data_IF_292562425728
#
_entry.id   IF_292562425728
#
_cell.length_a   1.000
_cell.length_b   1.000
_cell.length_c   1.000
_cell.angle_alpha   90.00
_cell.angle_beta   90.00
_cell.angle_gamma   90.00
#
_symmetry.space_group_name_H-M   'P 1'
#
loop_
_entity.id
_entity.type
_entity.pdbx_description
1 polymer ?
#
# COMPACT_ATOMS: atom_id res chain seq x y z
N UNK A 1 30.44 -34.61 -21.70
CA UNK A 1 29.83 -36.59 -21.48
C UNK A 1 28.38 -36.01 -23.06
N UNK A 2 28.71 -36.26 -24.34
CA UNK A 2 27.96 -36.56 -25.53
C UNK A 2 26.76 -37.22 -24.98
N UNK A 3 25.27 -37.68 -25.45
CA UNK A 3 25.04 -37.61 -26.73
C UNK A 3 23.41 -37.02 -26.42
N UNK A 4 22.56 -36.34 -27.07
CA UNK A 4 22.18 -36.97 -28.17
C UNK A 4 20.42 -36.19 -28.42
N UNK A 5 20.33 -35.91 -30.40
CA UNK A 5 19.75 -35.33 -30.71
C UNK A 5 17.94 -35.34 -31.10
N UNK A 6 17.23 -34.71 -31.42
CA UNK A 6 16.25 -34.42 -32.58
C UNK A 6 15.04 -35.18 -32.18
N UNK A 7 13.71 -34.76 -32.40
CA UNK A 7 12.88 -34.66 -33.74
C UNK A 7 11.82 -33.51 -33.32
N UNK A 8 11.39 -32.51 -34.63
CA UNK A 8 10.24 -32.20 -35.12
C UNK A 8 8.91 -32.95 -35.69
N UNK A 9 7.74 -32.32 -34.77
CA UNK A 9 6.85 -32.89 -35.98
C UNK A 9 5.77 -31.50 -35.89
N UNK A 10 5.52 -30.74 -37.14
CA UNK A 10 5.01 -29.68 -37.65
C UNK A 10 3.47 -30.60 -37.77
N UNK A 11 2.84 -29.70 -37.61
CA UNK A 11 1.21 -30.25 -38.04
C UNK A 11 0.39 -28.61 -38.65
N UNK A 12 0.19 -28.59 -39.47
CA UNK A 12 -0.78 -27.22 -39.69
C UNK A 12 -2.08 -27.73 -39.96
N UNK A 13 -2.73 -26.66 -39.08
CA UNK A 13 -4.42 -27.51 -39.37
C UNK A 13 -4.95 -25.97 -39.12
N UNK A 14 -5.58 -25.46 -40.13
CA UNK A 14 -6.64 -24.30 -40.54
C UNK A 14 -8.38 -24.82 -40.32
N UNK A 15 -7.85 -23.63 -39.51
CA UNK A 15 -9.81 -24.01 -39.36
C UNK A 15 -10.46 -22.81 -39.49
N UNK A 16 -10.75 -22.16 -40.79
CA UNK A 16 -11.74 -20.76 -41.13
C UNK A 16 -12.94 -21.46 -40.49
N UNK A 17 -13.60 -20.32 -39.83
CA UNK A 17 -15.46 -20.05 -39.51
C UNK A 17 -15.63 -18.73 -39.94
N UNK A 18 -16.87 -18.13 -40.51
CA UNK A 18 -16.73 -17.18 -40.97
C UNK A 18 -18.60 -16.90 -40.44
N UNK A 19 -19.06 -16.14 -39.62
CA UNK A 19 -20.31 -15.26 -39.31
C UNK A 19 -20.48 -14.17 -39.04
N UNK A 20 -20.83 -13.19 -39.93
CA UNK A 20 -22.10 -12.10 -40.10
C UNK A 20 -22.06 -11.02 -39.32
N UNK A 21 -21.92 -9.56 -39.59
CA UNK A 21 -21.86 -8.52 -39.32
C UNK A 21 -23.27 -8.21 -40.06
N UNK A 22 -24.18 -7.78 -39.01
CA UNK A 22 -25.62 -7.07 -39.13
C UNK A 22 -25.19 -5.82 -38.39
N UNK A 23 -25.48 -4.85 -39.56
CA UNK A 23 -25.71 -3.69 -39.25
C UNK A 23 -27.26 -3.57 -39.62
N UNK A 24 -27.58 -2.64 -38.46
CA UNK A 24 -28.98 -2.09 -37.97
C UNK A 24 -28.80 -0.86 -38.80
N UNK A 25 -29.42 0.16 -39.69
CA UNK A 25 -29.40 1.44 -40.01
C UNK A 25 -30.84 1.06 -39.92
N UNK A 26 -31.49 1.83 -39.09
CA UNK A 26 -33.05 2.80 -39.03
C UNK A 26 -33.39 4.01 -39.52
N UNK A 27 -33.65 4.66 -40.00
CA UNK A 27 -34.21 5.87 -40.44
C UNK A 27 -35.26 6.12 -40.96
N UNK A 28 -35.89 6.69 -39.80
CA UNK A 28 -37.09 8.17 -40.71
C UNK A 28 -37.99 8.15 -39.71
N UNK A 29 -38.26 10.09 -39.76
CA UNK A 29 -39.41 10.45 -38.67
C UNK A 29 -38.41 11.54 -38.23
N UNK A 30 -38.53 13.09 -38.61
CA UNK A 30 -39.39 13.83 -39.02
C UNK A 30 -39.73 15.02 -37.90
N UNK A 31 -39.49 16.05 -37.69
CA UNK A 31 -40.14 17.52 -37.87
C UNK A 31 -39.75 18.19 -36.73
N UNK A 32 -39.69 20.04 -37.49
CA UNK A 32 -38.82 20.36 -36.66
C UNK A 32 -39.70 21.23 -35.37
N UNK A 33 -39.07 22.17 -35.06
CA UNK A 33 -39.55 22.90 -33.87
C UNK A 33 -37.94 23.30 -32.99
N UNK A 34 -37.99 24.72 -32.95
CA UNK A 34 -36.82 25.55 -32.24
C UNK A 34 -36.47 25.44 -31.07
N UNK A 35 -35.03 25.81 -30.25
CA UNK A 35 -34.90 26.05 -29.15
C UNK A 35 -33.93 25.28 -28.93
N UNK A 36 -32.43 26.25 -28.87
CA UNK A 36 -31.38 25.96 -29.04
C UNK A 36 -30.81 25.98 -27.32
N UNK A 37 -31.05 24.70 -26.59
CA UNK A 37 -30.93 24.12 -25.39
C UNK A 37 -29.10 23.58 -25.25
N UNK A 38 -28.35 24.22 -24.40
CA UNK A 38 -27.01 23.88 -24.26
C UNK A 38 -27.07 22.35 -24.00
N UNK A 39 -27.09 20.75 -24.99
CA UNK A 39 -26.71 19.94 -24.44
C UNK A 39 -25.11 20.07 -23.54
N UNK A 40 -25.94 20.20 -22.30
CA UNK A 40 -24.71 19.11 -21.03
C UNK A 40 -24.79 17.64 -21.52
N UNK A 41 -23.17 16.82 -22.00
CA UNK A 41 -22.88 15.89 -22.03
C UNK A 41 -22.98 15.24 -21.10
N UNK A 42 -23.45 13.35 -20.92
CA UNK A 42 -24.18 13.17 -19.96
C UNK A 42 -22.79 12.76 -19.47
N UNK A 43 -22.77 13.05 -17.85
CA UNK A 43 -21.60 12.63 -17.10
C UNK A 43 -22.30 10.99 -17.28
N UNK A 44 -21.14 10.38 -17.41
CA UNK A 44 -21.08 8.70 -17.21
C UNK A 44 -20.96 9.01 -15.59
N UNK A 45 -22.48 8.09 -15.18
CA UNK A 45 -22.39 7.96 -14.12
C UNK A 45 -21.96 6.13 -13.87
N UNK A 46 -20.21 6.38 -13.77
CA UNK A 46 -20.23 4.77 -13.46
C UNK A 46 -20.73 3.90 -12.39
N UNK A 47 -21.22 2.92 -12.80
CA UNK A 47 -21.67 1.98 -11.78
C UNK A 47 -20.73 1.93 -10.51
N UNK A 48 -20.82 2.08 -9.51
CA UNK A 48 -20.22 2.26 -8.23
C UNK A 48 -20.41 -0.14 -7.54
N UNK A 49 -19.90 -0.42 -8.55
CA UNK A 49 -20.28 -1.92 -7.78
C UNK A 49 -19.22 -1.74 -6.61
N UNK A 50 -19.46 -1.95 -5.19
CA UNK A 50 -19.07 -1.98 -4.17
C UNK A 50 -18.18 -3.07 -4.52
N UNK A 51 -16.69 -2.90 -4.13
CA UNK A 51 -16.39 -4.10 -3.85
C UNK A 51 -16.32 -4.38 -2.23
N UNK A 52 -17.32 -6.06 -1.93
CA UNK A 52 -17.47 -6.72 -0.59
C UNK A 52 -15.90 -6.64 -0.45
N UNK A 53 -16.01 -6.08 1.36
CA UNK A 53 -14.19 -6.54 1.93
C UNK A 53 -14.77 -8.16 2.49
N UNK A 54 -14.10 -8.90 1.95
CA UNK A 54 -14.21 -10.19 2.72
C UNK A 54 -13.80 -9.98 4.12
N UNK A 55 -14.40 -10.83 5.04
CA UNK A 55 -14.64 -11.23 6.66
C UNK A 55 -13.29 -12.17 7.16
N UNK A 56 -13.12 -11.12 7.31
CA UNK A 56 -11.48 -11.84 8.34
C UNK A 56 -11.87 -12.87 9.57
N UNK A 57 -11.25 -13.90 10.08
CA UNK A 57 -11.62 -14.69 11.30
C UNK A 57 -10.08 -13.84 12.45
N UNK A 58 -10.31 -12.45 12.45
CA UNK A 58 -9.08 -12.25 13.32
C UNK A 58 -10.21 -11.75 14.72
N UNK A 59 -9.63 -11.76 16.01
CA UNK A 59 -9.87 -11.54 17.21
C UNK A 59 -11.18 -10.33 17.26
N UNK A 60 -12.22 -10.06 17.90
CA UNK A 60 -12.31 -8.93 17.81
C UNK A 60 -11.26 -8.40 19.33
N UNK A 61 -10.72 -6.60 18.94
CA UNK A 61 -10.19 -6.21 19.67
C UNK A 61 -8.78 -6.61 19.86
N UNK A 62 -8.04 -7.42 18.80
CA UNK A 62 -7.14 -7.32 18.12
C UNK A 62 -6.27 -6.45 16.70
N UNK A 63 -5.41 -6.61 17.64
CA UNK A 63 -4.25 -4.96 16.44
C UNK A 63 -4.61 -6.20 14.89
N UNK A 64 -4.40 -7.20 15.06
CA UNK A 64 -4.73 -7.49 13.39
C UNK A 64 -5.98 -7.01 12.78
N UNK A 65 -6.89 -7.07 13.67
CA UNK A 65 -8.31 -6.66 13.18
C UNK A 65 -8.32 -5.04 13.01
N UNK A 66 -7.84 -4.66 13.83
CA UNK A 66 -7.62 -2.86 13.30
C UNK A 66 -7.07 -2.10 12.25
N UNK A 67 -5.69 -3.16 11.59
CA UNK A 67 -5.07 -3.07 10.69
C UNK A 67 -5.65 -3.41 9.49
N UNK A 68 -6.19 -4.33 9.53
CA UNK A 68 -6.92 -5.20 7.94
C UNK A 68 -7.79 -4.32 8.09
N UNK A 69 -8.73 -3.76 8.74
CA UNK A 69 -9.90 -2.88 8.24
C UNK A 69 -9.23 -1.59 7.92
N UNK A 70 -8.48 -1.13 8.69
CA UNK A 70 -7.76 -0.11 8.05
C UNK A 70 -7.06 -0.41 6.60
N UNK A 71 -6.34 -1.39 6.24
CA UNK A 71 -5.99 -1.78 4.86
C UNK A 71 -7.31 -1.73 3.75
N UNK A 72 -8.15 -2.98 4.32
CA UNK A 72 -9.01 -2.80 3.64
C UNK A 72 -10.23 -2.19 2.53
N UNK A 73 -10.45 -0.90 3.98
CA UNK A 73 -10.95 0.44 3.78
C UNK A 73 -10.50 1.28 2.91
N UNK A 74 -8.82 0.87 3.08
CA UNK A 74 -7.92 2.20 1.88
C UNK A 74 -7.96 1.65 0.41
N UNK A 75 -7.90 0.02 0.64
CA UNK A 75 -7.86 -0.62 -0.70
C UNK A 75 -9.11 -0.20 -1.41
N UNK A 76 -10.13 -0.86 -0.74
CA UNK A 76 -11.20 -0.60 -1.12
C UNK A 76 -12.39 0.55 -1.54
N UNK A 77 -12.04 1.39 -1.22
CA UNK A 77 -12.20 2.78 -1.73
C UNK A 77 -11.27 3.12 -3.07
N UNK A 78 -9.98 2.82 -3.20
CA UNK A 78 -9.09 3.61 -4.01
C UNK A 78 -8.82 3.07 -4.65
N UNK A 79 -10.21 1.56 -5.16
CA UNK A 79 -9.89 0.54 -6.59
C UNK A 79 -8.72 -0.38 -6.40
N UNK A 80 -7.96 -0.68 -5.41
CA UNK A 80 -6.99 -1.55 -5.10
C UNK A 80 -7.40 -2.56 -5.05
N UNK A 81 -8.25 -3.22 -5.32
CA UNK A 81 -9.27 -4.22 -4.72
C UNK A 81 -9.23 -4.76 -3.17
N UNK A 82 -10.10 -5.92 -2.42
CA UNK A 82 -10.49 -6.43 -1.53
C UNK A 82 -9.36 -7.38 -1.02
N UNK A 83 -8.57 -7.44 -0.50
CA UNK A 83 -7.49 -8.58 -0.07
C UNK A 83 -8.55 -10.03 0.91
N UNK A 84 -8.05 -10.99 0.52
CA UNK A 84 -8.48 -11.99 1.48
C UNK A 84 -7.44 -12.62 2.37
N UNK A 85 -7.69 -12.69 3.39
CA UNK A 85 -7.13 -13.14 4.97
C UNK A 85 -6.40 -14.62 4.44
N UNK A 86 -5.09 -14.70 4.62
CA UNK A 86 -4.59 -16.18 4.57
C UNK A 86 -3.99 -16.55 5.73
N UNK A 87 -4.36 -17.34 6.85
CA UNK A 87 -3.50 -17.86 8.02
C UNK A 87 -2.07 -17.90 7.93
N UNK A 88 -2.08 -19.16 6.80
CA UNK A 88 -0.76 -18.72 6.92
C UNK A 88 0.75 -17.53 6.46
N UNK A 89 -0.32 -16.60 5.97
CA UNK A 89 0.51 -15.17 6.01
C UNK A 89 0.62 -14.77 7.26
N UNK A 90 -0.41 -15.00 8.38
CA UNK A 90 -0.68 -14.62 9.64
C UNK A 90 0.49 -15.55 10.52
N UNK A 91 0.34 -16.62 10.45
CA UNK A 91 1.46 -17.12 10.69
C UNK A 91 3.04 -16.72 10.62
N UNK A 92 3.18 -16.14 10.13
CA UNK A 92 4.49 -16.04 9.21
C UNK A 92 4.96 -14.18 9.82
N UNK A 93 3.85 -13.24 9.56
CA UNK A 93 3.75 -12.21 10.27
C UNK A 93 3.93 -12.36 11.81
N UNK A 94 2.93 -13.24 12.68
CA UNK A 94 3.04 -13.54 13.67
C UNK A 94 4.41 -13.82 14.09
N UNK A 95 5.17 -14.79 13.47
CA UNK A 95 6.01 -15.16 14.14
C UNK A 95 7.63 -14.14 14.26
N UNK A 96 7.50 -13.25 12.93
CA UNK A 96 8.33 -12.42 12.91
C UNK A 96 8.43 -11.17 13.92
N UNK A 97 6.71 -10.80 14.51
CA UNK A 97 6.73 -10.23 15.21
C UNK A 97 7.42 -10.31 16.66
N UNK A 98 6.92 -11.97 16.66
CA UNK A 98 7.18 -12.22 17.92
C UNK A 98 8.93 -12.58 18.11
N UNK A 99 9.96 -12.32 17.19
CA UNK A 99 11.42 -12.61 17.00
C UNK A 99 11.34 -11.00 16.76
N UNK A 100 11.45 -10.37 16.70
CA UNK A 100 11.18 -8.56 16.90
C UNK A 100 11.19 -8.05 17.94
N UNK A 101 9.92 -8.58 18.40
CA UNK A 101 10.05 -8.06 19.92
C UNK A 101 10.99 -9.56 20.81
N UNK A 102 11.17 -10.47 20.61
CA UNK A 102 12.36 -11.32 21.69
C UNK A 102 13.68 -10.72 21.50
N UNK A 103 14.14 -9.93 20.35
CA UNK A 103 15.28 -9.76 19.99
C UNK A 103 15.74 -8.21 20.82
N UNK A 104 14.13 -7.55 21.21
CA UNK A 104 13.73 -6.40 21.63
C UNK A 104 14.20 -6.04 22.49
N UNK A 105 14.12 -7.05 23.59
CA UNK A 105 14.47 -7.47 24.69
C UNK A 105 15.24 -8.02 25.42
N UNK A 106 15.96 -8.76 24.64
CA UNK A 106 16.56 -9.02 24.77
C UNK A 106 18.44 -8.49 24.66
N UNK A 107 18.17 -7.80 23.62
CA UNK A 107 19.06 -6.61 23.78
C UNK A 107 18.92 -5.33 24.57
N UNK A 108 18.00 -4.84 25.04
CA UNK A 108 17.21 -3.46 25.58
C UNK A 108 17.28 -2.53 24.36
N UNK A 109 17.19 -3.02 23.33
CA UNK A 109 16.66 -1.82 22.34
C UNK A 109 15.61 -2.06 21.43
N UNK A 110 15.18 -0.76 21.08
CA UNK A 110 14.23 -1.40 19.96
C UNK A 110 14.61 -2.07 18.67
N UNK A 111 14.72 -3.12 18.34
CA UNK A 111 14.90 -3.77 17.17
C UNK A 111 13.80 -3.50 16.02
N UNK A 112 13.90 -3.13 15.10
CA UNK A 112 12.92 -2.68 13.91
C UNK A 112 13.47 -3.17 12.99
N UNK A 113 13.28 -4.48 11.94
CA UNK A 113 14.16 -4.90 10.83
C UNK A 113 13.02 -6.12 9.84
N UNK A 114 13.28 -5.56 8.87
CA UNK A 114 12.43 -6.80 7.70
C UNK A 114 13.04 -8.26 7.79
N UNK A 115 14.64 -8.26 8.50
CA UNK A 115 15.12 -9.33 8.29
C UNK A 115 15.32 -10.60 9.70
N UNK A 116 15.70 -11.64 9.72
CA UNK A 116 16.37 -12.06 11.13
C UNK A 116 17.32 -12.80 10.95
N UNK A 117 18.43 -12.26 11.51
CA UNK A 117 19.88 -12.53 11.66
C UNK A 117 19.87 -13.03 12.87
N UNK A 118 19.27 -13.24 13.91
CA UNK A 118 19.71 -14.51 15.12
C UNK A 118 18.88 -15.16 15.02
N UNK A 119 19.71 -16.33 14.54
CA UNK A 119 19.03 -17.93 14.02
C UNK A 119 19.16 -18.84 15.14
N UNK A 120 19.21 -18.07 16.33
CA UNK A 120 19.18 -18.95 17.98
C UNK A 120 18.15 -18.66 18.39
N UNK A 121 17.09 -17.60 17.94
CA UNK A 121 15.71 -16.83 18.57
C UNK A 121 14.99 -18.10 18.29
N UNK A 122 13.85 -18.35 19.43
CA UNK A 122 13.23 -19.90 19.07
C UNK A 122 11.93 -19.22 18.08
N UNK A 123 11.94 -17.91 17.67
CA UNK A 123 11.11 -17.52 16.78
C UNK A 123 11.50 -17.33 15.27
N UNK A 124 12.71 -17.71 15.44
CA UNK A 124 13.39 -17.33 13.83
C UNK A 124 12.69 -18.61 12.98
N UNK A 125 12.57 -18.14 11.86
CA UNK A 125 12.01 -18.86 10.64
C UNK A 125 12.87 -18.21 9.38
N UNK A 126 13.02 -17.47 9.61
CA UNK A 126 13.56 -17.19 7.97
C UNK A 126 14.56 -15.81 7.40
N UNK A 127 15.84 -15.51 7.18
CA UNK A 127 16.35 -14.22 7.07
C UNK A 127 15.23 -13.26 6.59
N UNK A 128 15.03 -13.26 5.13
CA UNK A 128 13.97 -12.56 4.94
C UNK A 128 12.51 -12.82 4.53
N UNK A 129 11.59 -12.19 4.30
CA UNK A 129 10.22 -12.01 4.40
C UNK A 129 9.68 -13.21 3.47
N UNK A 130 9.89 -13.69 2.78
CA UNK A 130 10.05 -14.80 1.44
C UNK A 130 10.29 -15.77 2.28
N UNK A 131 11.47 -15.70 2.69
CA UNK A 131 11.98 -17.45 3.10
C UNK A 131 10.69 -17.52 4.52
N UNK A 132 10.73 -16.54 5.72
CA UNK A 132 9.25 -17.19 6.41
C UNK A 132 8.13 -17.37 6.12
N UNK A 133 7.59 -17.21 5.04
CA UNK A 133 6.51 -17.11 4.26
C UNK A 133 6.56 -18.94 3.52
N UNK A 134 7.53 -19.09 3.08
CA UNK A 134 8.25 -20.38 2.85
C UNK A 134 7.52 -21.73 3.78
N UNK A 135 8.21 -20.83 4.91
CA UNK A 135 7.96 -22.01 5.94
C UNK A 135 6.68 -22.21 6.35
N UNK A 136 5.95 -21.37 6.59
CA UNK A 136 4.19 -21.26 6.79
C UNK A 136 3.83 -22.31 5.53
N UNK A 137 4.64 -22.32 4.70
CA UNK A 137 4.08 -23.18 2.96
C UNK A 137 2.66 -21.89 2.45
N UNK A 138 2.99 -20.45 2.10
CA UNK A 138 2.75 -19.94 1.42
C UNK A 138 2.96 -20.06 0.53
N UNK A 139 4.41 -19.49 0.63
CA UNK A 139 5.19 -19.27 -1.22
C UNK A 139 6.14 -17.83 -0.86
N UNK A 140 6.75 -17.76 -2.04
CA UNK A 140 7.64 -16.19 -1.88
C UNK A 140 7.11 -14.95 -2.43
N UNK A 141 6.05 -15.41 -3.00
CA UNK A 141 5.36 -13.92 -3.65
C UNK A 141 4.63 -12.81 -2.66
N UNK A 142 5.42 -11.98 -2.13
CA UNK A 142 5.23 -11.45 -1.10
C UNK A 142 5.97 -9.84 -1.16
N UNK A 143 4.80 -9.24 -0.31
CA UNK A 143 5.69 -7.86 0.30
C UNK A 143 5.26 -7.63 2.01
N UNK A 144 6.31 -6.87 2.35
CA UNK A 144 6.11 -6.89 4.03
C UNK A 144 6.09 -5.63 4.10
N UNK A 145 5.13 -5.03 4.72
CA UNK A 145 5.64 -3.67 5.90
C UNK A 145 5.05 -4.04 7.22
N UNK A 146 6.31 -2.95 7.95
CA UNK A 146 5.80 -3.27 9.66
C UNK A 146 6.57 -2.13 10.52
N UNK A 147 5.83 -2.02 11.66
CA UNK A 147 6.21 -0.77 12.39
C UNK A 147 6.24 -1.38 13.86
N UNK A 148 7.06 -0.52 14.61
CA UNK A 148 7.05 -0.66 15.95
C UNK A 148 6.73 0.42 16.88
N UNK A 149 6.11 0.33 18.01
CA UNK A 149 5.86 1.66 18.78
C UNK A 149 6.49 0.79 20.15
N UNK A 150 7.25 1.97 21.29
CA UNK A 150 7.62 1.49 22.48
C UNK A 150 7.74 2.80 23.53
N UNK A 151 7.07 2.04 24.59
CA UNK A 151 6.29 3.19 25.62
C UNK A 151 7.47 2.49 27.12
N UNK A 152 8.12 3.35 27.34
CA UNK A 152 8.60 3.58 28.65
C UNK A 152 7.96 4.36 29.73
N UNK A 153 7.33 4.01 31.00
CA UNK A 153 6.34 4.68 31.84
C UNK A 153 6.40 4.02 33.10
N UNK A 154 6.06 4.56 34.02
CA UNK A 154 6.23 4.61 35.21
C UNK A 154 5.17 3.98 35.64
N UNK A 155 4.80 2.61 37.08
CA UNK A 155 3.60 1.91 37.14
C UNK A 155 3.11 3.10 38.04
N UNK A 156 3.37 3.68 38.63
CA UNK A 156 3.05 4.92 39.75
C UNK A 156 1.83 5.43 39.18
N UNK A 157 2.15 5.90 37.66
CA UNK A 157 1.61 6.72 37.07
C UNK A 157 1.81 6.42 35.85
N UNK A 158 1.37 5.61 35.05
CA UNK A 158 0.69 5.08 33.51
C UNK A 158 0.25 5.85 32.98
N UNK A 159 0.95 5.63 31.64
CA UNK A 159 -0.06 6.57 30.32
C UNK A 159 -1.31 5.82 30.22
N UNK A 160 -2.11 6.22 29.42
CA UNK A 160 -3.96 6.05 28.74
C UNK A 160 -3.14 5.33 27.84
N UNK A 161 -3.25 3.77 27.77
CA UNK A 161 -2.61 3.01 26.41
C UNK A 161 -4.27 2.79 25.20
N UNK A 162 -3.96 3.03 24.15
CA UNK A 162 -5.04 2.51 23.29
C UNK A 162 -5.05 1.37 23.32
N UNK A 163 -5.92 0.58 22.96
CA UNK A 163 -6.41 -0.78 23.00
C UNK A 163 -5.87 -1.48 21.51
N UNK A 164 -5.36 -3.03 21.82
CA UNK A 164 -4.75 -3.65 20.67
C UNK A 164 -5.12 -3.09 19.21
N UNK A 165 -6.43 -2.96 19.26
CA UNK A 165 -7.06 -2.68 18.01
C UNK A 165 -6.59 -1.17 17.49
N UNK A 166 -7.19 -0.44 18.44
CA UNK A 166 -6.39 0.99 18.22
C UNK A 166 -4.51 1.27 17.42
N UNK A 167 -4.04 0.28 18.50
CA UNK A 167 -2.73 0.26 18.10
C UNK A 167 -2.65 -0.23 16.74
N UNK A 168 -3.43 -1.60 16.30
CA UNK A 168 -3.19 -1.77 14.83
C UNK A 168 -3.81 -1.06 13.94
N UNK A 169 -4.78 -0.07 14.31
CA UNK A 169 -5.50 0.76 13.56
C UNK A 169 -4.65 1.87 12.86
N UNK A 170 -3.58 2.52 14.28
CA UNK A 170 -2.89 3.51 14.09
C UNK A 170 -1.11 3.35 13.25
N UNK A 171 -1.21 2.27 13.63
CA UNK A 171 0.12 1.24 12.90
C UNK A 171 -0.38 1.54 11.23
N UNK A 172 -1.38 0.63 10.95
CA UNK A 172 -1.62 0.74 9.51
C UNK A 172 -1.64 2.09 8.91
N UNK A 173 -2.30 2.94 9.73
CA UNK A 173 -2.34 4.75 9.03
C UNK A 173 -1.04 5.08 9.25
N UNK A 174 -0.37 4.62 10.15
CA UNK A 174 1.54 5.18 9.93
C UNK A 174 1.86 4.37 8.59
N UNK A 175 1.61 3.60 8.17
CA UNK A 175 2.45 2.30 7.10
C UNK A 175 1.79 3.14 5.71
N UNK A 176 0.67 3.03 5.79
CA UNK A 176 -0.57 4.08 4.23
C UNK A 176 0.50 5.81 4.14
N UNK A 177 1.31 5.96 5.18
CA UNK A 177 1.49 7.45 5.12
C UNK A 177 2.96 7.00 5.00
N UNK A 178 3.44 6.66 4.50
CA UNK A 178 4.71 6.46 3.73
C UNK A 178 4.86 5.85 2.49
N UNK A 179 6.20 5.99 1.76
CA UNK A 179 6.37 6.35 0.35
C UNK A 179 6.94 4.93 -0.34
N UNK A 180 7.84 4.31 0.81
CA UNK A 180 7.88 2.39 0.22
C UNK A 180 6.97 1.71 0.88
N UNK A 181 6.67 1.60 2.24
CA UNK A 181 5.67 0.86 2.67
C UNK A 181 4.39 1.00 2.07
N UNK A 182 3.78 2.16 1.81
CA UNK A 182 2.70 2.44 0.77
C UNK A 182 2.24 0.96 -0.95
N UNK A 183 3.76 1.28 -1.10
CA UNK A 183 3.58 0.03 -2.02
C UNK A 183 3.03 -1.09 -1.91
N UNK A 184 3.81 -2.04 -0.67
CA UNK A 184 3.62 -3.10 -0.22
C UNK A 184 2.53 -2.97 0.49
N UNK A 185 1.81 -1.91 0.91
CA UNK A 185 0.29 -2.13 1.32
C UNK A 185 -0.33 -2.15 0.00
N UNK A 186 0.03 -1.31 -0.81
CA UNK A 186 -1.16 -0.94 -2.02
C UNK A 186 -0.24 -2.38 -3.48
N UNK A 187 -0.04 -3.74 -2.49
CA UNK A 187 0.65 -4.44 -3.44
C UNK A 187 -0.18 -5.10 -4.59
N UNK A 188 0.56 -5.86 -5.78
CA UNK A 188 -0.44 -6.32 -6.47
C UNK A 188 -1.12 -7.29 -6.45
N UNK A 189 -1.05 -7.74 -5.03
CA UNK A 189 -1.54 -9.38 -4.92
C UNK A 189 -3.14 -9.39 -3.94
N UNK A 190 -3.86 -10.66 -3.93
CA UNK A 190 -4.78 -11.06 -3.50
C UNK A 190 -5.03 -10.92 -2.10
N UNK A 191 -4.01 -11.80 -1.46
CA UNK A 191 -4.07 -12.36 -0.55
C UNK A 191 -3.34 -11.03 0.96
N UNK A 192 -3.41 -11.17 1.96
CA UNK A 192 -2.85 -10.56 3.37
C UNK A 192 -2.98 -11.08 4.40
N UNK A 193 -2.01 -11.36 5.30
CA UNK A 193 -1.55 -11.78 6.42
C UNK A 193 -1.58 -10.41 7.69
N UNK A 194 -2.05 -10.74 8.41
CA UNK A 194 -1.05 -9.91 9.68
C UNK A 194 -0.58 -10.32 11.47
N UNK A 195 0.29 -9.72 11.81
CA UNK A 195 0.57 -10.54 13.09
C UNK A 195 1.34 -9.64 13.67
N UNK A 196 1.04 -9.38 15.31
CA UNK A 196 1.42 -8.55 16.34
C UNK A 196 1.72 -9.02 17.69
N UNK A 197 2.76 -8.84 18.05
CA UNK A 197 3.27 -8.92 19.01
C UNK A 197 3.69 -7.57 20.31
N UNK A 198 2.91 -7.97 21.61
CA UNK A 198 3.59 -7.20 22.40
C UNK A 198 3.95 -7.51 23.85
N UNK A 199 5.17 -7.31 24.34
CA UNK A 199 5.38 -7.69 25.48
C UNK A 199 5.35 -6.37 26.74
N UNK A 200 5.66 -6.33 28.02
CA UNK A 200 5.81 -5.34 28.98
C UNK A 200 6.88 -6.11 29.93
N UNK A 201 8.08 -5.63 29.82
CA UNK A 201 9.10 -5.79 30.70
C UNK A 201 9.46 -4.74 31.92
N UNK A 202 10.01 -5.58 33.14
CA UNK A 202 10.64 -4.53 33.91
C UNK A 202 11.59 -3.71 33.54
N UNK A 203 11.84 -2.48 33.53
CA UNK A 203 13.53 -1.87 33.32
C UNK A 203 14.05 -1.31 34.81
N UNK A 204 12.95 -1.29 35.78
CA UNK A 204 13.25 -0.84 37.24
C UNK A 204 12.37 -1.61 38.31
N UNK A 205 12.20 -0.75 39.26
CA UNK A 205 11.55 -1.16 40.56
C UNK A 205 10.18 -0.73 39.79
N UNK A 206 9.79 0.71 39.70
CA UNK A 206 8.75 1.07 38.91
C UNK A 206 8.68 1.94 38.06
N UNK A 207 9.68 1.05 36.77
CA UNK A 207 9.37 0.75 35.55
C UNK A 207 9.32 0.28 34.39
N UNK A 208 8.80 0.31 34.15
CA UNK A 208 7.91 -0.72 32.79
C UNK A 208 7.96 -0.23 31.36
N UNK A 209 8.48 -1.42 30.29
CA UNK A 209 8.63 -0.86 28.84
C UNK A 209 7.92 -1.61 27.62
N UNK A 210 6.68 -1.31 27.39
CA UNK A 210 6.38 -1.82 26.38
C UNK A 210 6.97 -2.38 24.93
N UNK A 211 7.13 -3.19 24.25
CA UNK A 211 7.58 -3.21 23.24
C UNK A 211 6.39 -3.81 22.41
N UNK A 212 5.95 -3.10 21.57
CA UNK A 212 4.63 -3.34 20.04
C UNK A 212 5.70 -3.87 18.74
N UNK A 213 5.40 -4.69 18.39
CA UNK A 213 5.94 -5.05 16.89
C UNK A 213 4.62 -5.34 16.09
N UNK A 214 4.39 -4.95 14.83
CA UNK A 214 3.12 -4.74 14.01
C UNK A 214 3.67 -5.35 12.81
N UNK A 215 2.84 -6.04 12.06
CA UNK A 215 3.35 -5.89 10.30
C UNK A 215 2.07 -6.84 9.41
N UNK A 216 2.38 -6.88 8.37
CA UNK A 216 1.31 -7.28 6.96
C UNK A 216 2.27 -7.85 6.07
N UNK A 217 2.05 -9.13 6.01
CA UNK A 217 2.38 -9.78 4.49
C UNK A 217 1.47 -9.56 3.27
N UNK A 218 1.81 -8.99 2.48
CA UNK A 218 0.72 -8.63 1.16
C UNK A 218 1.39 -9.30 -0.17
N UNK A 219 0.70 -10.50 -0.63
CA UNK A 219 0.98 -11.52 -1.26
C UNK A 219 -0.22 -12.03 -2.41
N UNK A 220 1.09 -12.31 -3.66
CA UNK A 220 -0.32 -12.47 -4.76
C UNK A 220 -0.12 -14.31 -5.41
N UNK A 221 1.10 -14.84 -4.04
CA UNK A 221 1.07 -16.17 -5.12
C UNK A 221 -0.30 -16.79 -5.55
N UNK A 222 -1.59 -16.31 -5.38
CA UNK A 222 -2.60 -17.00 -5.35
C UNK A 222 -3.19 -16.12 -6.19
N UNK A 223 -3.27 -15.53 -6.36
CA UNK A 223 -3.73 -14.33 -7.11
C UNK A 223 -2.74 -12.88 -7.76
N UNK A 224 -3.33 -12.57 -8.89
CA UNK A 224 -2.88 -10.75 -8.92
C UNK A 224 -3.76 -9.92 -8.80
N UNK A 225 -4.08 -9.00 -8.83
CA UNK A 225 -5.45 -7.72 -8.95
C UNK A 225 -4.58 -7.06 -9.89
N UNK A 226 -5.11 -6.61 -10.94
CA UNK A 226 -4.86 -5.60 -12.12
C UNK A 226 -6.28 -4.56 -12.04
N UNK A 227 -5.67 -3.49 -12.37
CA UNK A 227 -6.56 -2.26 -12.27
C UNK A 227 -7.27 -2.01 -13.84
N UNK A 228 -6.30 -3.20 -14.87
CA UNK A 228 -6.62 -2.56 -16.70
C UNK A 228 -5.40 -1.87 -16.96
N UNK A 229 -5.76 -1.96 -18.44
CA UNK A 229 -4.33 -1.40 -19.22
C UNK A 229 -5.16 0.19 -19.84
N UNK A 230 -3.92 0.71 -19.25
CA UNK A 230 -4.60 2.81 -18.97
C UNK A 230 -4.93 2.79 -18.08
N UNK A 231 -5.20 1.99 -17.01
CA UNK A 231 -6.14 2.76 -15.67
C UNK A 231 -5.23 3.07 -14.84
N UNK A 232 -5.18 3.97 -13.67
CA UNK A 232 -4.46 4.62 -12.89
C UNK A 232 -5.37 4.70 -11.53
N UNK A 233 -4.60 3.81 -10.64
CA UNK A 233 -5.15 4.25 -9.27
C UNK A 233 -4.75 5.06 -8.43
N UNK A 234 -5.00 5.98 -7.37
CA UNK A 234 -4.39 6.32 -6.69
C UNK A 234 -4.70 6.37 -5.22
N UNK A 235 -4.15 6.29 -3.67
CA UNK A 235 -3.91 6.47 -2.74
C UNK A 235 -3.11 7.23 -1.84
N UNK A 236 -3.62 8.65 -1.39
CA UNK A 236 -5.40 8.75 -1.49
C UNK A 236 -6.48 9.17 -2.36
N UNK A 237 -7.33 8.90 -2.53
CA UNK A 237 -8.31 9.43 -3.40
C UNK A 237 -9.66 9.66 -3.39
N UNK A 238 -10.16 9.96 -4.17
CA UNK A 238 -12.27 10.60 -3.75
C UNK A 238 -12.63 9.88 -2.43
N UNK A 239 -12.92 11.14 -1.78
CA UNK A 239 -13.91 10.36 -0.55
C UNK A 239 -12.65 9.83 0.49
N UNK A 240 -11.61 9.63 0.37
CA UNK A 240 -10.17 9.51 1.62
C UNK A 240 -10.56 10.47 3.00
N UNK A 241 -10.29 10.14 3.92
CA UNK A 241 -10.60 10.65 5.03
C UNK A 241 -9.83 9.87 6.21
N UNK A 242 -9.54 11.20 7.16
CA UNK A 242 -8.78 10.81 8.73
C UNK A 242 -6.98 10.05 7.77
N UNK A 243 -6.73 10.99 6.57
CA UNK A 243 -5.18 10.72 6.42
C UNK A 243 -4.30 11.58 7.07
N UNK A 244 -3.03 11.17 7.97
CA UNK A 244 -2.37 11.49 8.41
C UNK A 244 -1.59 12.91 7.47
N UNK A 245 -1.38 14.15 8.52
CA UNK A 245 -1.32 14.91 7.54
C UNK A 245 0.06 15.05 7.76
N UNK A 246 0.76 14.27 8.22
CA UNK A 246 2.32 14.35 8.60
C UNK A 246 3.10 12.95 8.27
N UNK A 247 3.80 13.54 7.31
CA UNK A 247 4.74 11.99 7.09
C UNK A 247 6.36 12.35 7.75
N UNK A 248 6.61 11.67 8.53
CA UNK A 248 8.39 11.61 8.95
C UNK A 248 9.04 10.90 8.22
N UNK A 249 10.09 11.23 7.24
CA UNK A 249 10.72 10.65 6.27
C UNK A 249 12.02 9.75 7.06
N UNK A 250 12.73 10.26 7.99
CA UNK A 250 13.29 9.62 9.01
C UNK A 250 12.94 8.78 9.81
N UNK A 251 11.82 7.99 9.61
CA UNK A 251 10.98 6.99 10.63
C UNK A 251 11.05 6.25 9.41
N UNK A 252 11.11 5.88 7.96
CA UNK A 252 10.47 5.44 6.90
C UNK A 252 12.33 4.80 6.80
N UNK A 253 12.86 3.00 6.44
CA UNK A 253 13.70 2.63 6.25
C UNK A 253 13.94 1.75 5.03
N UNK A 254 14.70 2.05 3.93
CA UNK A 254 15.19 3.28 3.57
C UNK A 254 14.53 4.62 3.32
N UNK A 255 15.38 5.89 3.37
CA UNK A 255 14.80 7.05 3.72
C UNK A 255 14.20 7.50 2.45
N UNK A 256 13.19 7.86 1.98
CA UNK A 256 12.92 8.12 0.65
C UNK A 256 13.41 10.20 -0.04
N UNK A 257 13.30 10.37 1.61
CA UNK A 257 14.52 11.71 1.70
C UNK A 257 15.47 11.89 2.27
N UNK A 258 16.43 11.18 1.88
CA UNK A 258 17.70 11.20 2.53
C UNK A 258 18.49 12.42 3.15
N UNK A 259 18.07 13.68 2.74
CA UNK A 259 18.58 15.35 3.31
C UNK A 259 17.43 15.65 4.62
N UNK A 260 16.56 14.34 4.42
CA UNK A 260 15.60 14.67 5.75
C UNK A 260 16.02 13.40 6.73
N UNK A 261 17.23 13.58 7.94
CA UNK A 261 17.54 12.55 9.03
C UNK A 261 16.83 12.80 9.97
N UNK A 262 16.08 13.82 10.26
CA UNK A 262 15.54 14.33 11.74
C UNK A 262 14.15 14.02 12.19
N UNK A 263 13.53 13.30 13.06
CA UNK A 263 12.12 13.40 13.23
C UNK A 263 11.70 14.35 13.58
N UNK A 264 12.41 15.88 13.16
CA UNK A 264 11.27 17.05 13.40
C UNK A 264 11.51 17.44 11.85
N UNK A 265 12.14 17.05 10.66
CA UNK A 265 11.67 17.13 9.83
C UNK A 265 10.37 16.43 9.04
N UNK A 266 9.17 17.12 8.53
CA UNK A 266 8.43 16.41 8.24
C UNK A 266 8.14 17.17 6.81
N UNK A 267 7.21 16.12 6.06
CA UNK A 267 6.38 16.49 4.94
C UNK A 267 4.89 16.37 4.98
N UNK A 268 4.08 16.09 4.04
CA UNK A 268 2.69 15.75 3.85
C UNK A 268 2.93 14.38 3.82
N UNK A 269 1.70 14.05 3.44
CA UNK A 269 1.06 12.76 2.83
C UNK A 269 1.41 12.61 1.59
N UNK A 270 2.27 11.62 1.48
CA UNK A 270 2.62 10.84 -0.12
C UNK A 270 1.28 10.80 -0.62
N UNK A 271 1.09 11.06 -1.99
CA UNK A 271 0.33 10.80 -2.53
C UNK A 271 0.27 9.49 -3.83
N UNK A 272 0.17 8.43 -3.81
CA UNK A 272 0.87 7.16 -4.54
C UNK A 272 -0.16 7.23 -5.83
N UNK A 273 0.68 7.00 -7.16
CA UNK A 273 0.08 6.57 -8.24
C UNK A 273 0.51 5.11 -8.90
N UNK A 274 -0.39 4.08 -9.09
CA UNK A 274 -0.11 2.85 -9.60
C UNK A 274 -0.89 2.69 -11.25
N UNK A 275 -0.08 1.75 -11.62
CA UNK A 275 -0.97 1.06 -12.62
C UNK A 275 -0.47 -0.30 -13.00
N UNK A 276 -1.00 -0.74 -13.43
CA UNK A 276 -0.63 -2.59 -13.65
C UNK A 276 1.21 -2.46 -13.82
N UNK A 277 1.81 -3.66 -13.72
CA UNK A 277 2.86 -4.21 -13.59
C UNK A 277 3.31 -4.32 -15.94
N UNK A 278 4.27 -3.98 -15.89
CA UNK A 278 4.56 -3.40 -17.22
C UNK A 278 3.80 -2.40 -17.89
N UNK A 279 3.19 -1.21 -17.62
CA UNK A 279 2.66 0.11 -17.61
C UNK A 279 4.00 1.12 -17.87
N UNK A 280 4.43 1.67 -17.92
CA UNK A 280 4.75 2.78 -17.05
C UNK A 280 4.24 4.17 -17.31
N UNK A 281 4.56 4.85 -15.70
CA UNK A 281 3.64 6.16 -15.85
C UNK A 281 4.65 7.15 -15.73
N UNK A 282 4.12 8.30 -15.75
CA UNK A 282 4.78 9.60 -16.12
C UNK A 282 4.13 10.46 -15.40
N UNK A 283 4.12 11.40 -14.41
CA UNK A 283 3.44 12.73 -13.89
C UNK A 283 4.05 13.73 -14.54
N UNK A 284 3.30 14.54 -15.11
CA UNK A 284 3.88 15.73 -15.69
C UNK A 284 3.69 16.81 -15.50
N UNK A 285 2.21 17.22 -14.28
CA UNK A 285 1.75 18.13 -13.44
C UNK A 285 1.13 17.20 -12.23
N UNK A 286 1.39 18.22 -10.50
CA UNK A 286 0.81 18.06 -9.92
C UNK A 286 -0.03 19.28 -8.91
N UNK A 287 -0.74 19.16 -8.36
CA UNK A 287 -1.37 20.24 -7.88
C UNK A 287 -2.15 19.89 -6.73
N UNK A 288 -1.81 19.92 -5.07
CA UNK A 288 -2.17 20.26 -4.11
C UNK A 288 -2.90 21.47 -3.80
N UNK A 289 -4.21 21.64 -3.21
CA UNK A 289 -4.67 23.03 -2.94
C UNK A 289 -5.17 22.41 -1.77
N UNK A 290 -5.92 23.84 -1.45
CA UNK A 290 -6.28 24.57 0.35
C UNK A 290 -7.39 25.52 -0.19
N UNK A 291 -8.40 25.56 -0.36
CA UNK A 291 -9.12 27.11 -0.74
C UNK A 291 -8.30 27.91 -1.67
N UNK A 292 -7.99 27.17 -2.72
CA UNK A 292 -7.71 27.84 -4.15
C UNK A 292 -5.99 27.97 -3.46
N UNK A 293 -5.21 27.90 -2.27
CA UNK A 293 -3.79 27.90 -1.97
C UNK A 293 -3.19 26.55 -2.14
N UNK A 294 -2.00 26.48 -3.45
CA UNK A 294 -1.45 25.61 -3.68
C UNK A 294 -0.26 25.13 -2.80
N UNK A 295 -0.50 24.43 -1.93
CA UNK A 295 1.06 23.30 -1.21
C UNK A 295 2.23 22.90 -2.49
N UNK A 296 2.80 23.34 -2.19
CA UNK A 296 4.65 22.71 -3.35
C UNK A 296 4.71 21.34 -3.18
N UNK A 297 4.63 20.75 -4.05
CA UNK A 297 5.20 19.01 -3.84
C UNK A 297 6.51 18.89 -4.90
N UNK A 298 7.10 17.76 -4.39
CA UNK A 298 8.01 16.70 -4.93
C UNK A 298 7.38 15.72 -5.96
N UNK A 299 7.72 15.18 -6.55
CA UNK A 299 6.98 13.81 -7.55
C UNK A 299 8.93 13.07 -7.39
N UNK A 300 8.82 11.66 -6.52
CA UNK A 300 9.58 10.75 -6.53
C UNK A 300 8.63 9.20 -7.70
N UNK A 301 9.54 8.88 -8.37
CA UNK A 301 9.51 7.72 -9.50
C UNK A 301 10.93 6.92 -9.85
N UNK A 302 10.83 5.62 -10.11
CA UNK A 302 11.73 5.03 -10.39
C UNK A 302 13.23 5.55 -10.81
N UNK A 303 12.76 6.77 -11.38
CA UNK A 303 14.15 7.44 -12.20
C UNK A 303 14.92 8.07 -11.25
N UNK A 304 14.13 8.58 -10.34
CA UNK A 304 15.07 9.48 -9.06
C UNK A 304 14.74 8.94 -7.69
N UNK A 305 14.34 7.27 -7.30
CA UNK A 305 14.04 7.05 -6.23
C UNK A 305 15.77 6.82 -5.52
N UNK A 306 16.39 7.42 -4.39
CA UNK A 306 17.79 7.43 -4.30
C UNK A 306 17.76 6.07 -3.47
N UNK A 307 17.18 5.09 -3.11
CA UNK A 307 17.38 4.04 -2.76
C UNK A 307 17.37 2.83 -3.95
N UNK A 308 18.05 1.91 -3.62
CA UNK A 308 18.27 0.70 -4.32
C UNK A 308 18.10 -1.03 -3.70
N UNK A 309 17.64 -1.81 -3.96
CA UNK A 309 17.25 -3.37 -3.47
C UNK A 309 18.21 -3.57 -2.99
N UNK A 310 19.01 -3.89 -2.12
CA UNK A 310 19.92 -4.62 -1.92
C UNK A 310 19.99 -5.78 -2.84
N UNK A 311 18.96 -6.55 -2.82
CA UNK A 311 19.07 -8.10 -3.22
C UNK A 311 19.17 -8.39 -5.25
N UNK A 312 18.45 -7.03 -5.69
CA UNK A 312 18.98 -6.84 -7.16
C UNK A 312 19.14 -5.94 -7.54
N UNK A 313 19.47 -4.61 -6.79
CA UNK A 313 20.71 -3.24 -7.29
C UNK A 313 19.42 -2.39 -8.16
N UNK A 314 17.89 -2.78 -7.82
CA UNK A 314 16.42 -2.06 -8.25
C UNK A 314 16.06 -0.82 -7.62
N UNK A 315 15.74 0.14 -8.09
CA UNK A 315 14.69 1.13 -7.33
C UNK A 315 13.82 0.59 -6.88
N UNK A 316 13.28 1.00 -5.72
CA UNK A 316 12.46 0.68 -4.47
C UNK A 316 11.19 1.12 -5.31
N UNK A 317 10.99 2.28 -6.10
CA UNK A 317 9.54 2.63 -6.63
C UNK A 317 9.71 1.81 -8.01
N UNK A 318 8.98 1.25 -8.52
CA UNK A 318 8.80 0.80 -9.86
C UNK A 318 8.20 1.68 -11.07
N UNK A 319 8.45 1.28 -12.44
CA UNK A 319 8.31 1.93 -13.39
C UNK A 319 6.84 2.39 -13.31
N UNK A 320 5.99 1.72 -12.81
CA UNK A 320 4.76 1.52 -12.89
C UNK A 320 4.17 2.61 -11.95
N UNK A 321 4.96 3.40 -11.04
CA UNK A 321 4.78 4.06 -9.80
C UNK A 321 5.39 5.04 -9.77
N UNK A 322 4.29 6.34 -8.94
CA UNK A 322 4.77 7.37 -8.29
C UNK A 322 4.38 7.87 -7.39
N UNK A 323 5.28 9.28 -6.66
CA UNK A 323 4.46 9.42 -5.70
C UNK A 323 4.46 11.26 -5.72
N UNK A 324 3.53 11.66 -4.89
CA UNK A 324 3.51 13.03 -5.20
C UNK A 324 3.02 13.74 -3.64
N UNK A 325 4.39 14.14 -3.41
CA UNK A 325 4.66 14.52 -1.73
C UNK A 325 4.29 15.60 -1.62
N UNK A 326 3.74 16.60 -1.09
CA UNK A 326 3.72 17.76 -0.23
C UNK A 326 4.78 17.81 0.13
N UNK A 327 5.47 19.25 0.02
CA UNK A 327 6.98 19.42 0.84
C UNK A 327 6.85 20.16 2.19
N UNK A 328 5.66 19.84 2.69
CA UNK A 328 5.51 20.37 4.11
C UNK A 328 4.47 19.64 5.09
N UNK A 329 4.34 18.98 6.05
CA UNK A 329 3.27 18.85 6.73
C UNK A 329 1.84 19.56 6.30
N UNK A 330 0.66 18.62 6.22
CA UNK A 330 -0.52 19.26 5.86
C UNK A 330 -1.34 20.02 7.06
N UNK A 331 -2.43 20.90 7.13
CA UNK A 331 -2.88 21.43 8.00
C UNK A 331 -4.26 19.76 8.76
N UNK A 332 -3.99 19.59 9.88
CA UNK A 332 -5.67 18.81 10.29
C UNK A 332 -6.61 19.08 9.71
N UNK A 333 -7.47 17.70 9.73
CA UNK A 333 -8.83 18.18 9.60
C UNK A 333 -9.32 19.16 8.94
N UNK A 334 -8.75 18.94 7.43
CA UNK A 334 -8.78 19.74 6.43
C UNK A 334 -8.72 18.49 5.02
N UNK A 335 -9.60 19.66 4.41
CA UNK A 335 -9.72 19.02 2.94
C UNK A 335 -8.42 19.83 2.23
N UNK A 336 -8.77 19.05 0.92
CA UNK A 336 -7.54 19.43 -0.02
C UNK A 336 -7.92 19.12 -1.06
N UNK A 337 -7.99 19.65 -2.61
CA UNK A 337 -8.09 19.27 -3.82
C UNK A 337 -6.71 18.32 -4.21
N UNK A 338 -6.76 17.63 -5.18
CA UNK A 338 -5.54 17.20 -5.85
C UNK A 338 -6.12 17.30 -7.25
N UNK A 339 -5.19 17.45 -7.91
CA UNK A 339 -5.40 17.29 -9.51
C UNK A 339 -3.87 16.84 -9.98
N UNK A 340 -4.38 15.78 -10.81
CA UNK A 340 -2.70 15.27 -11.65
C UNK A 340 -2.85 15.05 -12.92
N UNK A 341 -1.77 15.46 -13.63
CA UNK A 341 -1.93 14.88 -14.99
C UNK A 341 -0.73 14.30 -15.29
N UNK A 342 -0.53 13.39 -16.10
CA UNK A 342 0.62 12.35 -16.72
C UNK A 342 0.30 11.97 -18.33
N UNK A 343 1.42 10.64 -17.98
CA UNK A 343 0.90 9.64 -19.30
C UNK A 343 1.34 8.45 -18.30
N UNK A 344 0.41 7.11 -19.53
CA UNK A 344 0.21 5.99 -19.31
C UNK A 344 0.87 6.04 -20.33
N UNK A 345 2.02 4.31 -20.87
CA UNK A 345 3.06 4.33 -22.30
C UNK A 345 2.00 5.78 -22.91
N UNK A 346 2.75 6.70 -22.48
CA UNK A 346 2.99 8.11 -23.60
C UNK A 346 1.06 7.87 -23.84
N UNK A 347 0.16 7.87 -23.14
CA UNK A 347 -0.99 8.08 -23.53
C UNK A 347 -1.69 8.56 -22.22
N UNK A 348 -1.97 10.27 -22.79
CA UNK A 348 -2.53 10.91 -21.49
C UNK A 348 -3.31 10.35 -20.42
N UNK A 349 -3.08 10.93 -18.68
CA UNK A 349 -4.30 10.52 -18.26
C UNK A 349 -4.26 11.82 -17.37
N UNK A 350 -5.27 11.96 -16.76
CA UNK A 350 -5.73 12.57 -15.86
C UNK A 350 -6.63 12.43 -14.16
N UNK A 351 -6.34 12.65 -13.02
CA UNK A 351 -7.01 12.44 -11.80
C UNK A 351 -7.27 13.91 -11.19
N UNK A 352 -8.47 14.28 -10.88
CA UNK A 352 -9.01 14.92 -9.69
C UNK A 352 -9.68 14.48 -8.40
N UNK A 353 -9.51 14.82 -7.23
CA UNK A 353 -10.30 13.90 -6.19
C UNK A 353 -9.93 15.20 -5.14
N UNK A 354 -10.61 14.89 -3.83
CA UNK A 354 -10.35 15.50 -2.29
C UNK A 354 -10.05 14.63 -1.43
N UNK A 355 -9.56 14.72 -0.64
CA UNK A 355 -8.81 14.10 0.44
C UNK A 355 -9.08 14.82 1.44
N UNK A 356 -9.29 14.65 2.94
CA UNK A 356 -9.14 15.00 3.93
C UNK A 356 -8.55 14.42 4.79
N UNK A 357 -7.58 15.21 5.60
CA UNK A 357 -6.81 14.88 6.84
C UNK A 357 -7.51 14.58 8.28
N UNK A 358 -6.66 13.45 8.82
CA UNK A 358 -7.20 13.28 10.70
C UNK A 358 -6.54 14.73 11.30
N UNK A 359 -6.28 13.88 12.72
CA UNK A 359 -5.68 14.45 13.47
C UNK A 359 -3.93 14.37 13.49
N UNK A 360 -3.56 14.64 14.16
CA UNK A 360 -1.91 14.51 14.18
C UNK A 360 -1.90 13.51 14.72
#
# INVERSE_FOLDING_TARGET
>A
MNFMNSKAMTNTGTLTLPFVLSLGLAACGGGGGGGSVPTTAPTAVLPTTTVAIPAASYAVGSAELGGYTVLQQARVLCDFGALRQVTRLDAAALNHSRYLTSISIASGTSVLSHFEDITTDPYYTGYAPWDRTVVTGYGSQVAEILEATVWDYDINNPPVFPTLEQRGAASMLSLLNTVYHLTGAMYEGADVGFGADLRTVATGATTRREEYRFGSLNGYQTSRITFGTGQVVTYPCQGSSNIPPVFVPANEAPNPFPAMTSTSQTVGPPIYLKVDAGQVIKVTSSNVRQNGTSVPTTVLTNANDPNLDPNDGKPYIGLNEAFVVPTSALLPYTIYQVSLTGTINNVAFSRSFEMSTGAQ
#
